data_IF_994330748211
#
_entry.id   IF_994330748211
#
_cell.length_a   1.000
_cell.length_b   1.000
_cell.length_c   1.000
_cell.angle_alpha   90.00
_cell.angle_beta   90.00
_cell.angle_gamma   90.00
#
_symmetry.space_group_name_H-M   'P 1'
#
loop_
_entity.id
_entity.type
_entity.pdbx_description
1 polymer ?
#
# COMPACT_ATOMS: atom_id res chain seq x y z
N UNK A 1 23.56 27.16 20.86
CA UNK A 1 23.84 26.41 18.83
C UNK A 1 23.14 25.80 18.61
N UNK A 2 22.72 26.04 17.06
CA UNK A 2 21.94 25.10 16.29
C UNK A 2 20.52 24.85 16.79
N UNK A 3 19.57 25.45 16.50
CA UNK A 3 17.78 24.70 15.95
C UNK A 3 17.60 23.36 16.29
N UNK A 4 16.69 22.88 17.01
CA UNK A 4 16.29 21.52 17.18
C UNK A 4 15.56 21.16 16.24
N UNK A 5 16.09 20.06 15.53
CA UNK A 5 15.85 19.51 14.72
C UNK A 5 14.55 19.02 14.55
N UNK A 6 13.34 19.76 14.10
CA UNK A 6 11.87 19.52 13.73
C UNK A 6 12.05 18.27 12.67
N UNK A 7 12.32 17.72 12.40
CA UNK A 7 11.98 16.74 11.82
C UNK A 7 11.09 15.85 11.92
N UNK A 8 9.97 15.54 11.23
CA UNK A 8 9.33 14.18 11.81
C UNK A 8 9.84 12.71 11.81
N UNK A 9 9.57 12.00 12.64
CA UNK A 9 10.24 10.82 12.11
C UNK A 9 9.50 9.66 11.08
N UNK A 10 8.34 10.44 11.22
CA UNK A 10 6.90 9.88 10.93
C UNK A 10 6.42 10.85 9.56
N UNK A 11 5.95 10.32 8.43
CA UNK A 11 5.63 11.16 7.14
C UNK A 11 4.26 10.12 6.62
N UNK A 12 3.27 10.83 6.58
CA UNK A 12 2.02 10.59 5.63
C UNK A 12 1.96 10.76 4.46
N UNK A 13 1.96 10.55 3.62
CA UNK A 13 1.99 11.37 1.98
C UNK A 13 0.86 10.57 1.65
N UNK A 14 -0.27 11.16 1.51
CA UNK A 14 -1.30 10.63 1.59
C UNK A 14 -1.53 9.71 0.53
N UNK A 15 -2.19 10.27 -0.59
CA UNK A 15 -1.43 9.09 -1.86
C UNK A 15 -0.91 9.89 -3.04
N UNK A 16 -0.09 8.84 -3.25
CA UNK A 16 0.84 9.29 -4.58
C UNK A 16 0.33 9.05 -5.85
N UNK A 17 0.37 9.99 -6.59
CA UNK A 17 -0.79 10.02 -8.08
C UNK A 17 0.28 10.29 -9.23
N UNK A 18 1.29 10.77 -8.61
CA UNK A 18 2.70 11.30 -10.01
C UNK A 18 4.25 11.27 -9.38
N UNK A 19 4.72 11.14 -10.22
CA UNK A 19 6.58 10.83 -10.24
C UNK A 19 7.29 11.88 -9.19
N UNK A 20 6.00 13.16 -9.03
CA UNK A 20 7.06 14.76 -8.63
C UNK A 20 6.63 13.87 -7.02
N UNK A 21 5.43 14.07 -6.70
CA UNK A 21 5.44 13.19 -5.24
C UNK A 21 5.86 12.06 -4.99
N UNK A 22 5.91 11.25 -5.66
CA UNK A 22 6.91 9.52 -5.30
C UNK A 22 8.21 10.08 -5.15
N UNK A 23 9.15 10.91 -6.00
CA UNK A 23 10.36 10.97 -5.77
C UNK A 23 10.60 11.95 -4.60
N UNK A 24 9.46 12.60 -3.88
CA UNK A 24 9.28 13.37 -2.63
C UNK A 24 9.82 12.50 -2.02
N UNK A 25 8.52 11.24 -1.51
CA UNK A 25 8.34 10.88 -0.44
C UNK A 25 9.43 9.49 -0.52
N UNK A 26 10.21 9.08 -1.54
CA UNK A 26 11.39 8.42 -1.66
C UNK A 26 12.72 8.77 -1.03
N UNK A 27 12.85 10.63 -1.47
CA UNK A 27 13.93 11.19 -0.60
C UNK A 27 13.71 10.99 1.11
N UNK A 28 12.61 10.72 1.45
CA UNK A 28 12.56 11.58 2.37
C UNK A 28 12.63 10.32 3.53
N UNK A 29 12.11 9.22 2.73
CA UNK A 29 12.55 7.54 3.36
C UNK A 29 13.86 7.19 3.07
N UNK A 30 14.68 7.46 2.11
CA UNK A 30 16.29 7.30 1.91
C UNK A 30 17.16 8.19 2.95
N UNK A 31 16.23 9.20 3.42
CA UNK A 31 17.02 10.17 4.60
C UNK A 31 16.42 9.49 6.03
N UNK A 32 15.88 8.67 6.01
CA UNK A 32 15.66 7.35 7.60
C UNK A 32 14.53 7.99 7.93
N UNK A 33 13.84 8.39 7.25
CA UNK A 33 12.31 8.62 7.64
C UNK A 33 11.40 7.89 7.36
N UNK A 34 10.22 7.16 8.11
CA UNK A 34 9.22 6.00 8.21
C UNK A 34 8.84 7.02 6.82
N UNK A 35 7.94 6.53 6.07
CA UNK A 35 6.94 7.11 4.67
C UNK A 35 5.96 5.96 4.36
N UNK A 36 4.75 6.70 4.90
CA UNK A 36 3.23 5.87 4.44
C UNK A 36 2.79 6.66 3.67
N UNK A 37 2.44 5.69 2.38
CA UNK A 37 1.75 6.13 1.01
C UNK A 37 0.45 5.44 0.80
N UNK A 38 -0.37 5.81 0.14
CA UNK A 38 -1.41 4.96 -0.60
C UNK A 38 -1.20 4.97 -2.30
N UNK A 39 -1.50 3.94 -2.77
CA UNK A 39 -1.38 3.78 -4.14
C UNK A 39 -2.34 3.58 -4.53
N UNK A 40 -3.48 3.59 -5.83
CA UNK A 40 -4.42 2.47 -6.33
C UNK A 40 -3.76 1.34 -7.12
N UNK A 41 -4.16 0.28 -6.76
CA UNK A 41 -3.68 -1.15 -7.75
C UNK A 41 -3.98 -2.07 -7.12
N UNK A 42 -4.68 -3.30 -7.62
CA UNK A 42 -5.34 -4.35 -7.51
C UNK A 42 -4.44 -5.61 -6.62
N UNK A 43 -3.68 -5.25 -6.80
CA UNK A 43 -2.59 -6.05 -5.34
C UNK A 43 -1.25 -5.48 -5.28
N UNK A 44 -0.51 -6.25 -4.15
CA UNK A 44 0.98 -5.95 -3.61
C UNK A 44 1.80 -5.59 -4.51
N UNK A 45 1.66 -6.44 -5.64
CA UNK A 45 2.82 -6.61 -6.48
C UNK A 45 2.75 -5.41 -7.80
N UNK A 46 1.72 -5.51 -8.33
CA UNK A 46 1.16 -4.12 -9.36
C UNK A 46 1.36 -2.88 -8.66
N UNK A 47 1.16 -2.20 -7.22
CA UNK A 47 1.58 -1.67 -6.33
C UNK A 47 3.48 -0.98 -6.52
N UNK A 48 3.86 -2.28 -6.24
CA UNK A 48 5.73 -1.60 -6.58
C UNK A 48 6.17 -1.68 -8.27
N UNK A 49 5.13 -2.13 -9.19
CA UNK A 49 5.45 -1.77 -10.49
C UNK A 49 4.53 -0.50 -11.09
N UNK A 50 3.66 -0.03 -10.29
CA UNK A 50 3.29 0.92 -10.55
C UNK A 50 4.22 2.27 -10.43
N UNK A 51 4.82 2.47 -9.16
CA UNK A 51 5.98 3.00 -8.61
C UNK A 51 7.33 2.65 -9.95
N UNK A 52 7.54 2.54 -10.46
CA UNK A 52 8.44 1.83 -11.67
C UNK A 52 8.15 2.43 -12.75
N UNK A 53 6.80 2.58 -13.23
CA UNK A 53 5.85 2.99 -14.40
C UNK A 53 5.88 4.08 -14.41
N UNK A 54 5.68 4.70 -13.12
CA UNK A 54 5.76 6.27 -12.70
C UNK A 54 7.07 6.68 -13.29
N UNK A 55 8.14 6.12 -13.06
CA UNK A 55 9.61 6.52 -13.33
C UNK A 55 10.41 6.52 -12.09
N UNK A 56 10.12 5.75 -11.34
CA UNK A 56 11.05 5.73 -9.94
C UNK A 56 12.15 4.47 -10.24
N UNK A 57 13.17 4.66 -10.41
CA UNK A 57 14.47 3.89 -10.27
C UNK A 57 14.04 2.55 -9.66
N UNK A 58 14.50 1.46 -10.01
CA UNK A 58 14.16 0.11 -9.18
C UNK A 58 14.98 0.09 -8.35
N UNK A 59 16.74 0.23 -8.57
CA UNK A 59 17.53 0.22 -7.35
C UNK A 59 17.17 1.18 -5.93
N UNK A 60 16.87 2.12 -6.69
CA UNK A 60 16.42 3.35 -5.22
C UNK A 60 15.12 2.94 -3.91
N UNK A 61 13.94 1.96 -5.46
CA UNK A 61 12.87 1.73 -4.72
C UNK A 61 13.41 0.10 -3.56
N UNK A 62 13.96 -0.60 -4.05
CA UNK A 62 14.69 -1.44 -3.34
C UNK A 62 15.03 -1.51 -2.22
N UNK A 63 16.34 -0.40 -1.73
CA UNK A 63 16.85 0.42 -0.73
C UNK A 63 15.79 0.69 0.39
N UNK A 64 14.60 0.91 -0.23
CA UNK A 64 13.89 2.16 0.74
C UNK A 64 12.41 1.28 0.86
N UNK A 65 11.99 0.87 0.06
CA UNK A 65 10.62 -0.23 0.49
C UNK A 65 10.42 -1.13 1.67
N UNK A 66 10.02 -1.12 2.32
CA UNK A 66 9.84 -1.90 3.25
C UNK A 66 8.65 -2.91 3.44
N UNK A 67 7.67 -2.57 3.00
CA UNK A 67 6.17 -3.48 2.66
C UNK A 67 5.28 -2.39 1.92
N UNK A 68 4.88 -3.40 1.17
CA UNK A 68 3.70 -3.34 0.47
C UNK A 68 1.96 -4.28 1.06
N UNK A 69 1.24 -3.17 0.95
CA UNK A 69 -0.08 -3.94 2.08
C UNK A 69 -0.85 -3.34 0.76
N UNK A 70 -1.79 -4.33 0.15
CA UNK A 70 -3.16 -4.80 -0.47
C UNK A 70 -4.31 -5.14 0.25
N UNK A 71 -4.95 -4.09 0.73
CA UNK A 71 -6.12 -4.05 1.64
C UNK A 71 -7.31 -4.40 0.83
N UNK A 72 -8.33 -5.30 1.14
CA UNK A 72 -9.89 -5.54 0.38
C UNK A 72 -10.88 -5.28 1.92
N UNK A 73 -11.56 -4.93 1.91
CA UNK A 73 -12.86 -4.87 3.12
C UNK A 73 -14.01 -6.00 2.18
N UNK A 74 -13.84 -6.90 3.92
CA UNK A 74 -15.34 -7.65 2.98
C UNK A 74 -15.93 -7.63 4.03
N UNK A 75 -17.88 -7.88 3.71
CA UNK A 75 -18.80 -7.70 4.62
C UNK A 75 -18.66 -8.89 5.51
N UNK A 76 -18.97 -8.29 7.41
CA UNK A 76 -19.43 -9.26 8.26
C UNK A 76 -20.83 -9.97 8.33
N UNK A 77 -20.82 -11.48 8.18
CA UNK A 77 -21.39 -12.21 8.67
C UNK A 77 -22.35 -11.38 9.65
N UNK A 78 -24.02 -11.33 9.29
CA UNK A 78 -25.01 -11.01 10.61
C UNK A 78 -24.92 -12.02 11.43
N UNK A 79 -24.96 -11.88 12.87
CA UNK A 79 -24.91 -12.61 13.89
C UNK A 79 -26.47 -13.37 13.81
N UNK A 80 -27.61 -12.43 13.37
CA UNK A 80 -28.58 -12.98 13.98
C UNK A 80 -29.33 -14.03 12.87
N UNK A 81 -28.66 -13.77 11.59
CA UNK A 81 -29.18 -14.35 10.53
C UNK A 81 -28.71 -15.21 9.54
N UNK A 82 -27.26 -15.17 9.98
CA UNK A 82 -26.44 -16.03 9.30
C UNK A 82 -26.39 -17.28 9.47
N UNK A 83 -26.63 -18.25 8.32
CA UNK A 83 -26.50 -19.75 8.42
C UNK A 83 -25.43 -20.38 7.95
N UNK A 84 -25.32 -21.77 8.37
CA UNK A 84 -24.33 -22.74 7.94
C UNK A 84 -24.12 -22.88 6.05
N UNK A 85 -23.08 -22.56 6.17
CA UNK A 85 -23.02 -22.96 4.27
C UNK A 85 -22.50 -24.58 4.41
N UNK A 86 -22.99 -25.18 3.34
CA UNK A 86 -22.68 -26.48 3.23
C UNK A 86 -21.97 -26.65 1.59
N UNK A 87 -20.82 -26.59 1.37
CA UNK A 87 -19.70 -26.79 0.14
C UNK A 87 -20.16 -27.57 -1.20
N UNK A 88 -20.43 -28.91 -0.54
CA UNK A 88 -21.05 -29.80 -1.59
C UNK A 88 -22.01 -30.00 -1.99
N UNK A 89 -23.40 -28.87 -1.38
CA UNK A 89 -25.21 -28.83 -1.54
C UNK A 89 -25.00 -26.96 -1.89
N UNK A 90 -24.18 -26.27 -1.88
CA UNK A 90 -24.98 -25.11 -1.69
C UNK A 90 -23.73 -24.20 -2.24
N UNK A 91 -22.41 -24.93 -2.83
CA UNK A 91 -21.68 -23.92 -3.62
C UNK A 91 -22.45 -24.18 -5.28
N UNK A 92 -22.07 -22.76 -5.68
CA UNK A 92 -22.70 -22.52 -7.13
C UNK A 92 -21.46 -22.90 -7.54
N UNK A 93 -21.55 -23.34 -8.85
CA UNK A 93 -19.99 -23.91 -9.63
C UNK A 93 -19.70 -21.88 -10.21
N UNK A 94 -18.47 -21.80 -9.77
CA UNK A 94 -17.82 -20.58 -9.64
C UNK A 94 -17.46 -20.65 -11.20
N UNK A 95 -17.75 -20.38 -12.49
CA UNK A 95 -17.31 -20.74 -13.79
C UNK A 95 -17.36 -18.87 -14.25
N UNK A 96 -16.19 -17.87 -13.49
CA UNK A 96 -15.68 -16.56 -14.09
C UNK A 96 -14.59 -16.45 -14.39
#
# INVERSE_FOLDING_TARGET
GQLLDRSPDVIHAGEIRDLATARIALRSAVTGRKVLATVHTSDAVSGIRRLVDMGLAPGRLGESLHAVVSLRLVRRLCQECARPFDPARDAKSREA
#
